data_IF_167147428075
#
_entry.id   IF_167147428075
#
_cell.length_a   1.000
_cell.length_b   1.000
_cell.length_c   1.000
_cell.angle_alpha   90.00
_cell.angle_beta   90.00
_cell.angle_gamma   90.00
#
_symmetry.space_group_name_H-M   'P 1'
#
loop_
_entity.id
_entity.type
_entity.pdbx_description
1 polymer ?
#
# COMPACT_ATOMS: atom_id res chain seq x y z
N UNK A 1 -10.65 18.62 -0.73
CA UNK A 1 -9.41 19.10 -1.90
C UNK A 1 -8.49 19.45 -1.45
N UNK A 2 -7.24 18.58 -2.12
CA UNK A 2 -5.76 18.98 -1.34
C UNK A 2 -5.35 20.32 -2.01
N UNK A 3 -4.73 21.53 -1.11
CA UNK A 3 -4.55 22.81 -1.62
C UNK A 3 -3.54 22.67 -2.57
N UNK A 4 -4.06 23.57 -3.97
CA UNK A 4 -2.98 23.34 -5.27
C UNK A 4 -1.54 23.81 -4.68
N UNK A 5 -0.42 23.48 -5.02
CA UNK A 5 0.51 23.80 -5.53
C UNK A 5 0.97 24.85 -6.56
N UNK A 6 0.54 25.48 -7.05
CA UNK A 6 0.10 26.05 -8.16
C UNK A 6 0.31 24.71 -9.70
N UNK A 7 -0.49 23.55 -9.04
CA UNK A 7 -0.83 22.71 -10.35
C UNK A 7 -2.10 22.99 -10.88
N UNK A 8 -1.84 22.87 -12.28
CA UNK A 8 -2.89 23.33 -13.73
C UNK A 8 -4.16 22.15 -12.50
N UNK A 9 -5.41 23.23 -12.65
CA UNK A 9 -6.36 22.49 -12.71
C UNK A 9 -6.95 21.18 -13.34
N UNK A 10 -6.27 20.55 -14.60
CA UNK A 10 -6.71 19.76 -15.29
C UNK A 10 -5.89 18.47 -14.19
N UNK A 11 -4.78 18.67 -13.95
CA UNK A 11 -3.79 17.72 -13.02
C UNK A 11 -4.35 17.21 -11.67
N UNK A 12 -5.11 18.30 -11.15
CA UNK A 12 -5.63 18.37 -9.60
C UNK A 12 -7.21 17.63 -9.56
N UNK A 13 -7.82 18.00 -10.68
CA UNK A 13 -9.21 17.40 -11.37
C UNK A 13 -8.97 15.69 -11.60
N UNK A 14 -7.35 15.25 -11.75
CA UNK A 14 -7.66 13.98 -12.58
C UNK A 14 -7.89 12.89 -10.98
N UNK A 15 -8.18 11.97 -11.46
CA UNK A 15 -7.94 10.97 -9.85
C UNK A 15 -6.64 10.39 -9.79
N UNK A 16 -5.84 10.64 -10.38
CA UNK A 16 -4.73 9.72 -10.62
C UNK A 16 -4.05 11.08 -9.49
N UNK A 17 -4.19 11.81 -9.52
CA UNK A 17 -3.26 13.15 -8.54
C UNK A 17 -3.65 12.82 -7.18
N UNK A 18 -5.37 12.70 -7.06
CA UNK A 18 -5.87 11.88 -5.84
C UNK A 18 -4.73 10.90 -5.15
N UNK A 19 -4.82 9.82 -5.86
CA UNK A 19 -4.13 8.25 -6.04
C UNK A 19 -2.55 8.48 -5.47
N UNK A 20 -1.93 9.54 -6.28
CA UNK A 20 -0.64 10.39 -6.19
C UNK A 20 0.34 10.78 -4.59
N UNK A 21 -1.15 11.13 -4.36
CA UNK A 21 -0.81 12.14 -3.20
C UNK A 21 0.18 11.42 -1.99
N UNK A 22 0.10 10.77 -1.65
CA UNK A 22 0.74 9.97 -0.09
C UNK A 22 2.36 9.11 -1.35
N UNK A 23 2.76 9.56 -2.57
CA UNK A 23 3.83 9.17 -2.67
C UNK A 23 5.06 9.67 -2.59
N UNK A 24 5.07 11.31 -2.57
CA UNK A 24 6.28 11.87 -2.21
C UNK A 24 6.79 11.75 -0.60
N UNK A 25 5.54 11.46 0.38
CA UNK A 25 6.09 11.25 1.43
C UNK A 25 6.16 9.90 2.04
N UNK A 26 5.60 8.91 1.03
CA UNK A 26 6.53 7.53 0.90
C UNK A 26 7.43 7.17 0.68
N UNK A 27 7.91 8.10 -0.28
CA UNK A 27 9.20 7.74 -0.98
C UNK A 27 10.50 8.51 0.04
N UNK A 28 10.56 9.67 0.16
CA UNK A 28 10.74 10.78 1.54
C UNK A 28 10.88 9.54 3.06
N UNK A 29 10.13 8.94 3.45
CA UNK A 29 10.01 8.34 4.28
C UNK A 29 11.13 6.93 4.08
N UNK A 30 10.59 5.86 3.36
CA UNK A 30 11.91 5.36 2.52
C UNK A 30 13.22 5.69 2.63
N UNK A 31 13.58 6.45 2.17
CA UNK A 31 14.93 7.28 1.87
C UNK A 31 15.51 7.46 2.96
N UNK A 32 14.61 8.08 3.98
CA UNK A 32 15.30 8.20 5.04
C UNK A 32 15.49 7.10 6.55
N UNK A 33 15.06 6.19 5.76
CA UNK A 33 14.94 4.66 6.82
C UNK A 33 15.70 3.75 6.05
N UNK A 34 16.24 3.72 4.64
CA UNK A 34 16.72 2.59 4.06
C UNK A 34 17.92 3.37 3.53
N UNK A 35 19.20 3.64 4.20
CA UNK A 35 20.62 3.83 3.77
C UNK A 35 21.40 3.06 3.37
N UNK A 36 21.12 1.54 3.02
CA UNK A 36 21.57 0.65 2.20
C UNK A 36 22.04 0.89 0.52
N UNK A 37 23.10 0.89 0.07
CA UNK A 37 23.58 1.23 -1.42
C UNK A 37 22.58 -0.15 -2.03
N UNK A 38 22.34 0.33 -3.16
CA UNK A 38 22.02 -0.69 -4.89
C UNK A 38 23.50 -1.73 -4.93
N UNK A 39 23.44 -2.91 -4.32
CA UNK A 39 24.70 -3.48 -5.27
C UNK A 39 24.21 -4.33 -6.39
N UNK A 40 24.85 -4.38 -7.81
CA UNK A 40 24.34 -5.55 -8.70
C UNK A 40 25.31 -6.33 -8.54
N UNK A 41 24.52 -7.66 -7.96
CA UNK A 41 24.88 -9.14 -7.32
C UNK A 41 25.67 -9.48 -8.53
N UNK A 42 24.78 -9.57 -9.95
CA UNK A 42 25.52 -9.78 -11.28
C UNK A 42 27.08 -9.41 -11.69
N UNK A 43 27.43 -8.39 -11.57
CA UNK A 43 28.49 -7.16 -11.99
C UNK A 43 29.76 -6.76 -10.55
N UNK A 44 29.37 -7.30 -9.10
CA UNK A 44 29.95 -7.07 -7.83
C UNK A 44 30.26 -5.47 -8.19
N UNK A 45 29.16 -4.61 -8.54
CA UNK A 45 29.23 -2.97 -8.39
C UNK A 45 28.05 -2.48 -7.87
N UNK A 46 28.95 -1.55 -6.96
CA UNK A 46 28.02 -0.86 -5.92
C UNK A 46 27.67 0.54 -6.81
N UNK A 47 26.20 0.45 -6.66
CA UNK A 47 25.71 1.85 -7.36
C UNK A 47 26.01 3.41 -6.58
N UNK A 48 26.93 4.56 -6.83
CA UNK A 48 26.39 5.37 -6.34
C UNK A 48 25.55 6.13 -5.07
N UNK A 49 25.74 7.08 -4.30
CA UNK A 49 24.83 7.15 -3.56
C UNK A 49 23.10 7.94 -4.05
N UNK A 50 23.69 8.77 -5.12
CA UNK A 50 22.09 9.60 -5.94
C UNK A 50 21.81 8.43 -6.56
N UNK A 51 22.57 7.72 -7.24
CA UNK A 51 21.64 6.46 -8.37
C UNK A 51 21.06 5.54 -7.39
N UNK A 52 21.69 4.94 -6.78
CA UNK A 52 20.49 4.00 -5.74
C UNK A 52 19.42 4.58 -5.17
N UNK A 53 19.86 6.02 -4.41
CA UNK A 53 18.41 6.64 -4.24
C UNK A 53 17.44 7.28 -5.07
N UNK A 54 17.81 7.16 -6.45
CA UNK A 54 16.35 7.49 -7.61
C UNK A 54 16.14 5.60 -8.00
N UNK A 55 16.96 4.93 -8.04
CA UNK A 55 16.05 3.59 -7.87
C UNK A 55 15.43 3.22 -7.37
N UNK A 56 15.85 3.16 -5.71
CA UNK A 56 14.56 3.26 -4.78
C UNK A 56 13.17 3.78 -4.91
N UNK A 57 13.76 5.14 -5.19
CA UNK A 57 12.13 5.68 -5.63
C UNK A 57 11.63 5.44 -6.20
N UNK A 58 11.98 5.01 -7.69
CA UNK A 58 11.38 4.09 -8.91
C UNK A 58 10.70 2.98 -8.26
N UNK A 59 11.21 2.21 -7.58
CA UNK A 59 11.36 1.03 -6.87
C UNK A 59 9.75 1.34 -5.88
N UNK A 60 9.66 2.47 -5.03
CA UNK A 60 8.76 2.54 -4.05
C UNK A 60 7.40 3.09 -4.81
N UNK A 61 7.58 3.65 -6.15
CA UNK A 61 6.61 4.24 -7.05
C UNK A 61 6.25 3.36 -7.56
N UNK A 62 6.71 2.42 -8.15
CA UNK A 62 6.13 1.05 -8.90
C UNK A 62 5.30 0.21 -8.16
N UNK A 63 5.98 -0.22 -6.51
CA UNK A 63 5.78 -0.70 -6.04
C UNK A 63 4.08 -0.16 -5.34
N UNK A 64 4.37 1.41 -4.95
CA UNK A 64 2.85 1.72 -4.70
C UNK A 64 1.34 2.19 -5.83
N UNK A 65 2.13 1.65 -7.09
CA UNK A 65 0.98 2.21 -8.62
C UNK A 65 1.01 0.57 -8.26
N UNK A 66 1.51 -0.38 -8.12
CA UNK A 66 0.51 -1.94 -8.41
C UNK A 66 -0.10 -1.79 -7.09
N UNK A 67 0.08 -1.68 -5.56
CA UNK A 67 -0.66 -1.50 -4.42
C UNK A 67 -1.72 -1.23 -5.31
N UNK A 68 -2.11 0.09 -5.38
CA UNK A 68 -3.31 0.42 -6.02
C UNK A 68 -3.93 -0.30 -6.96
N UNK A 69 -3.69 -0.89 -7.89
CA UNK A 69 -4.04 -1.41 -9.07
C UNK A 69 -4.89 -2.69 -8.19
N UNK A 70 -3.58 -3.62 -7.24
CA UNK A 70 -4.05 -4.50 -6.61
C UNK A 70 -5.64 -4.64 -5.95
N UNK A 71 -5.53 -3.28 -5.21
CA UNK A 71 -6.56 -2.96 -4.27
C UNK A 71 -7.56 -2.95 -4.99
N UNK A 72 -7.92 -2.20 -6.49
CA UNK A 72 -9.32 -1.58 -7.34
C UNK A 72 -9.19 -3.11 -8.03
N UNK A 73 -8.56 -4.41 -8.06
CA UNK A 73 -8.98 -5.42 -9.08
C UNK A 73 -9.30 -6.45 -7.63
N UNK A 74 -8.77 -6.48 -6.58
CA UNK A 74 -9.79 -7.20 -6.20
C UNK A 74 -10.81 -6.89 -5.19
N UNK A 75 -11.57 -5.65 -5.83
CA UNK A 75 -13.10 -5.03 -5.05
C UNK A 75 -14.10 -6.05 -6.48
N UNK A 76 -13.43 -6.36 -7.59
CA UNK A 76 -14.14 -6.86 -8.53
C UNK A 76 -14.07 -8.96 -8.60
N UNK A 77 -13.23 -9.47 -7.35
CA UNK A 77 -12.96 -10.43 -7.54
C UNK A 77 -14.06 -11.60 -7.39
N UNK A 78 -15.08 -11.06 -6.69
CA UNK A 78 -16.47 -11.82 -6.05
C UNK A 78 -17.19 -12.00 -7.18
N UNK A 79 -17.21 -10.90 -8.32
CA UNK A 79 -18.43 -10.47 -9.31
C UNK A 79 -17.66 -11.71 -10.35
N UNK A 80 -16.41 -11.85 -10.89
CA UNK A 80 -15.41 -12.65 -11.77
C UNK A 80 -15.67 -13.99 -11.42
N UNK A 81 -15.52 -14.15 -9.99
CA UNK A 81 -15.65 -15.75 -9.61
C UNK A 81 -17.08 -16.34 -9.29
N UNK A 82 -18.12 -15.36 -9.90
CA UNK A 82 -19.42 -15.75 -9.48
C UNK A 82 -19.81 -16.26 -11.48
N UNK A 83 -19.00 -15.29 -12.23
CA UNK A 83 -18.50 -15.63 -13.84
C UNK A 83 -18.43 -17.28 -14.59
N UNK A 84 -16.63 -17.21 -13.44
CA UNK A 84 -16.10 -18.34 -13.45
C UNK A 84 -15.52 -18.61 -12.71
N UNK A 85 -15.44 -19.72 -11.60
CA UNK A 85 -14.45 -20.45 -10.72
C UNK A 85 -13.76 -20.68 -11.18
N UNK A 86 -12.40 -20.61 -12.29
CA UNK A 86 -11.49 -20.65 -12.55
C UNK A 86 -10.71 -19.34 -12.10
N UNK A 87 -11.60 -18.27 -11.78
CA UNK A 87 -11.12 -17.07 -10.76
C UNK A 87 -10.19 -16.96 -9.92
N UNK A 88 -10.85 -18.05 -9.17
CA UNK A 88 -10.21 -18.26 -7.99
C UNK A 88 -8.91 -18.78 -7.68
N UNK A 89 -8.06 -18.79 -9.31
CA UNK A 89 -6.63 -19.07 -8.90
C UNK A 89 -6.29 -17.97 -8.73
N UNK A 90 -6.48 -16.49 -8.95
CA UNK A 90 -5.99 -15.19 -8.35
C UNK A 90 -6.02 -15.26 -6.89
N UNK A 91 -6.64 -15.09 -6.27
CA UNK A 91 -6.81 -15.60 -4.42
C UNK A 91 -5.87 -16.10 -4.44
N UNK A 92 -5.89 -17.65 -4.75
CA UNK A 92 -5.31 -18.59 -4.44
C UNK A 92 -3.95 -18.49 -4.39
N UNK A 93 -3.02 -17.74 -5.47
CA UNK A 93 -1.49 -17.64 -5.72
C UNK A 93 -1.33 -16.47 -4.80
N UNK A 94 -2.11 -15.36 -4.76
CA UNK A 94 -2.13 -14.00 -3.55
C UNK A 94 -1.76 -14.62 -2.13
N UNK A 95 -2.74 -15.60 -2.10
CA UNK A 95 -2.38 -16.00 -0.38
C UNK A 95 -1.37 -17.00 -0.48
N UNK A 96 -0.88 -18.10 -1.45
CA UNK A 96 0.28 -18.53 -1.36
C UNK A 96 1.92 -17.71 -1.26
N UNK A 97 1.85 -16.83 -2.19
CA UNK A 97 2.79 -15.71 -2.34
C UNK A 97 2.56 -15.21 -1.25
N UNK A 98 1.94 -14.43 -0.11
CA UNK A 98 1.43 -14.27 1.12
C UNK A 98 2.10 -14.56 2.22
N UNK A 99 1.89 -15.78 2.40
CA UNK A 99 2.56 -16.74 3.18
C UNK A 99 3.89 -17.33 2.94
N UNK A 100 4.48 -17.68 1.60
CA UNK A 100 5.84 -17.76 1.48
C UNK A 100 6.65 -16.40 1.71
N UNK A 101 6.31 -15.45 1.31
CA UNK A 101 6.28 -14.19 2.25
C UNK A 101 7.04 -14.09 2.86
N UNK A 102 6.12 -14.17 4.06
CA UNK A 102 5.81 -14.05 5.48
C UNK A 102 6.98 -14.64 6.06
N UNK A 103 7.08 -16.62 5.69
CA UNK A 103 7.60 -17.46 6.21
C UNK A 103 9.12 -17.38 6.03
N UNK A 104 9.33 -15.95 4.37
CA UNK A 104 11.36 -16.82 4.05
C UNK A 104 11.68 -15.63 4.35
N UNK A 105 11.04 -14.12 4.61
CA UNK A 105 11.74 -13.28 4.52
C UNK A 105 11.57 -12.71 5.59
N UNK A 106 12.58 -12.51 6.52
CA UNK A 106 11.87 -11.33 7.90
C UNK A 106 11.93 -10.03 7.49
N UNK A 107 12.38 -9.73 6.98
CA UNK A 107 12.48 -8.11 6.87
C UNK A 107 11.94 -7.64 5.54
N UNK A 108 11.14 -8.78 5.06
CA UNK A 108 10.28 -8.38 3.61
C UNK A 108 8.98 -6.96 4.27
N UNK A 109 8.96 -6.15 3.52
CA UNK A 109 7.52 -5.44 3.70
C UNK A 109 6.41 -6.57 3.69
N UNK A 110 5.36 -6.04 4.84
CA UNK A 110 4.08 -6.92 5.29
C UNK A 110 3.19 -6.05 4.50
N UNK A 111 3.32 -5.20 3.84
CA UNK A 111 1.71 -4.69 3.07
C UNK A 111 1.72 -5.56 2.05
N UNK A 112 2.24 -6.64 1.77
CA UNK A 112 1.54 -8.03 0.45
C UNK A 112 0.99 -8.71 1.33
N UNK A 113 0.78 -8.95 2.95
CA UNK A 113 0.04 -9.79 3.65
C UNK A 113 -1.83 -9.08 4.07
N UNK A 114 -1.85 -8.27 3.69
CA UNK A 114 -3.00 -7.25 3.53
C UNK A 114 -3.69 -8.15 2.70
N UNK A 115 -3.28 -8.10 1.24
CA UNK A 115 -3.61 -9.14 0.34
C UNK A 115 -3.61 -10.07 0.62
N UNK A 116 -2.81 -11.21 1.59
CA UNK A 116 -3.34 -12.59 1.33
C UNK A 116 -4.14 -12.62 2.47
N UNK A 117 -4.36 -11.91 3.50
CA UNK A 117 -5.54 -12.06 4.57
C UNK A 117 -7.13 -11.99 4.23
N UNK A 118 -6.84 -10.68 2.62
CA UNK A 118 -8.33 -10.59 1.93
C UNK A 118 -8.52 -11.99 0.97
N UNK A 119 -7.53 -12.42 0.15
CA UNK A 119 -7.70 -13.73 -0.46
C UNK A 119 -8.20 -14.88 0.31
N UNK A 120 -7.62 -15.17 1.67
CA UNK A 120 -8.05 -15.61 2.88
C UNK A 120 -9.60 -15.69 3.24
N UNK A 121 -10.10 -15.01 3.24
CA UNK A 121 -11.30 -14.32 3.83
C UNK A 121 -12.11 -14.53 2.32
N UNK A 122 -11.74 -14.15 1.12
CA UNK A 122 -12.53 -14.50 0.27
C UNK A 122 -12.92 -15.94 0.04
N UNK A 123 -11.53 -16.31 0.13
CA UNK A 123 -11.04 -18.39 -0.24
C UNK A 123 -12.39 -19.19 1.24
N UNK A 124 -12.34 -18.65 2.19
CA UNK A 124 -13.39 -19.05 3.44
C UNK A 124 -14.53 -18.58 3.10
N UNK A 125 -15.20 -17.47 2.32
CA UNK A 125 -16.37 -17.16 2.56
C UNK A 125 -16.85 -17.12 1.12
N UNK A 126 -16.39 -17.31 -0.09
CA UNK A 126 -16.77 -17.33 -1.19
C UNK A 126 -18.21 -18.26 -1.80
N UNK A 127 -18.48 -19.58 -1.34
CA UNK A 127 -19.08 -20.18 -0.73
C UNK A 127 -20.51 -19.50 -0.81
N UNK A 128 -20.39 -18.42 -0.14
CA UNK A 128 -21.87 -17.91 0.42
C UNK A 128 -22.02 -16.55 -0.48
N UNK A 129 -20.98 -16.51 -1.27
CA UNK A 129 -20.73 -15.10 -1.89
C UNK A 129 -21.84 -14.60 -2.79
N UNK A 130 -23.11 -13.81 -2.95
CA UNK A 130 -23.21 -13.86 -4.28
C UNK A 130 -23.46 -12.68 -5.55
N UNK A 131 -21.79 -12.71 -4.93
CA UNK A 131 -21.07 -11.56 -6.10
C UNK A 131 -20.11 -10.45 -5.57
N UNK A 132 -20.14 -10.08 -4.11
CA UNK A 132 -20.20 -8.95 -3.92
C UNK A 132 -19.16 -8.79 -2.39
N UNK A 133 -19.13 -9.93 -2.34
CA UNK A 133 -18.02 -10.26 -0.52
C UNK A 133 -16.61 -9.64 -1.00
N UNK A 134 -15.91 -9.60 -2.33
CA UNK A 134 -14.78 -9.18 -2.11
C UNK A 134 -14.81 -7.73 -2.26
N UNK A 135 -15.90 -6.97 -2.67
CA UNK A 135 -15.72 -5.51 -2.57
C UNK A 135 -16.36 -5.20 -1.03
N UNK A 136 -16.93 -5.88 -0.35
CA UNK A 136 -17.47 -5.48 0.87
C UNK A 136 -16.23 -5.62 1.61
N UNK A 137 -15.18 -6.75 1.59
CA UNK A 137 -13.84 -7.03 1.71
C UNK A 137 -12.80 -5.46 1.81
N UNK A 138 -12.94 -5.47 0.44
CA UNK A 138 -12.16 -4.17 0.60
C UNK A 138 -12.52 -2.93 0.92
N UNK A 139 -13.66 -2.78 0.96
CA UNK A 139 -14.66 -1.58 1.74
C UNK A 139 -14.15 -1.71 2.93
N UNK A 140 -14.26 -2.71 4.03
CA UNK A 140 -14.23 -2.78 5.47
C UNK A 140 -12.58 -2.88 5.90
N UNK A 141 -11.90 -3.38 5.32
CA UNK A 141 -10.56 -3.94 5.61
C UNK A 141 -10.09 -2.55 5.33
N UNK A 142 -10.40 -1.47 4.19
CA UNK A 142 -9.50 -0.45 3.82
C UNK A 142 -10.10 0.87 4.22
N UNK A 143 -10.97 0.67 4.92
CA UNK A 143 -11.70 1.46 5.61
C UNK A 143 -10.76 1.86 7.07
N UNK A 144 -10.75 0.79 7.70
CA UNK A 144 -10.41 0.63 8.91
C UNK A 144 -8.67 0.95 8.54
N UNK A 145 -8.07 0.35 7.70
CA UNK A 145 -6.59 0.82 7.16
C UNK A 145 -6.72 2.19 7.23
N UNK A 146 -7.47 3.25 6.54
CA UNK A 146 -7.37 4.84 6.05
C UNK A 146 -7.67 5.02 7.93
N UNK A 147 -8.67 4.81 8.52
CA UNK A 147 -8.93 5.34 9.80
C UNK A 147 -7.72 5.02 10.95
N UNK A 148 -7.03 3.86 10.32
CA UNK A 148 -5.82 3.63 11.47
C UNK A 148 -4.91 4.74 10.91
N UNK A 149 -4.71 5.09 9.63
CA UNK A 149 -3.46 5.65 9.65
C UNK A 149 -3.69 7.22 9.91
N UNK A 150 -5.14 7.47 9.41
CA UNK A 150 -5.57 9.18 10.16
C UNK A 150 -5.27 9.57 11.51
N UNK A 151 -5.58 8.09 12.55
CA UNK A 151 -5.69 8.20 13.66
C UNK A 151 -4.30 8.33 14.23
N UNK A 152 -3.49 7.15 14.09
CA UNK A 152 -1.67 6.96 13.91
C UNK A 152 -1.09 8.39 13.63
N UNK A 153 -1.57 8.98 12.22
CA UNK A 153 -0.94 10.15 11.37
C UNK A 153 -0.96 11.55 12.50
N UNK A 154 -2.01 11.77 12.85
CA UNK A 154 -2.82 12.74 14.03
C UNK A 154 -2.14 12.37 15.57
N UNK A 155 -1.95 11.24 16.05
CA UNK A 155 -1.57 11.21 16.94
C UNK A 155 0.08 11.41 17.19
N UNK A 156 0.91 11.05 15.86
CA UNK A 156 2.21 11.47 15.59
C UNK A 156 2.60 12.90 15.37
N UNK A 157 1.60 13.27 14.66
CA UNK A 157 1.65 15.02 14.46
C UNK A 157 1.68 15.66 16.35
N UNK A 158 0.95 15.22 17.02
CA UNK A 158 0.74 15.50 18.65
C UNK A 158 2.06 14.71 19.39
N UNK A 159 2.87 14.13 18.58
CA UNK A 159 4.46 13.73 19.05
C UNK A 159 4.43 12.63 20.33
N UNK A 160 2.88 11.83 19.70
CA UNK A 160 2.78 10.59 20.32
C UNK A 160 3.01 9.48 19.30
N UNK A 161 4.13 8.98 19.41
CA UNK A 161 4.59 7.88 18.51
C UNK A 161 4.26 6.83 18.85
N UNK A 162 2.97 6.02 18.24
CA UNK A 162 2.29 4.93 18.73
C UNK A 162 2.37 4.43 17.48
N UNK A 163 2.61 2.42 17.40
CA UNK A 163 2.61 1.60 16.37
C UNK A 163 3.81 1.75 15.66
N UNK A 164 4.66 2.30 16.34
CA UNK A 164 6.46 2.91 15.55
C UNK A 164 6.82 1.41 14.77
N UNK A 165 6.54 0.14 15.66
CA UNK A 165 7.69 -1.36 15.31
C UNK A 165 6.46 -1.68 14.11
N UNK A 166 5.06 -1.92 14.37
CA UNK A 166 4.05 -1.84 12.87
C UNK A 166 4.60 -1.12 12.03
N UNK A 167 4.85 0.39 12.05
CA UNK A 167 5.13 0.76 10.84
C UNK A 167 6.07 0.96 10.37
N UNK A 168 7.39 0.74 11.02
CA UNK A 168 8.68 -0.04 10.26
C UNK A 168 8.58 -1.28 9.54
N UNK A 169 7.63 -2.36 10.40
CA UNK A 169 7.54 -3.94 9.83
C UNK A 169 6.42 -3.95 8.50
N UNK A 170 5.64 -2.79 8.74
CA UNK A 170 4.68 -2.41 7.30
C UNK A 170 5.61 -2.37 5.94
N UNK A 171 6.92 -1.53 6.29
CA UNK A 171 7.56 -0.95 5.28
C UNK A 171 9.25 -1.62 4.84
N UNK A 172 9.32 -2.83 6.01
CA UNK A 172 10.07 -3.88 5.86
C UNK A 172 11.12 -3.30 6.48
N UNK A 173 11.46 -2.08 7.76
CA UNK A 173 12.33 -1.49 8.50
C UNK A 173 12.54 -2.46 9.70
N UNK A 174 14.02 -2.15 10.41
CA UNK A 174 14.22 -2.95 11.32
C UNK A 174 13.60 -1.80 12.68
N UNK A 175 13.80 -0.34 11.95
CA UNK A 175 13.42 0.71 13.05
C UNK A 175 13.03 1.66 12.31
N UNK A 176 12.34 2.98 12.72
CA UNK A 176 11.78 4.16 11.84
C UNK A 176 13.05 5.40 12.55
N UNK A 177 13.65 5.82 12.02
CA UNK A 177 14.91 6.93 12.30
C UNK A 177 14.13 8.19 12.54
N UNK A 178 15.04 8.92 14.07
CA UNK A 178 14.37 9.78 14.41
C UNK A 178 13.64 10.82 13.57
N UNK A 179 14.99 10.96 12.21
CA UNK A 179 15.06 11.71 11.16
C UNK A 179 13.54 12.01 10.20
N UNK A 180 13.21 10.70 10.03
CA UNK A 180 11.54 10.92 9.45
C UNK A 180 10.76 11.07 10.23
N UNK A 181 10.42 10.66 11.61
CA UNK A 181 9.38 11.70 12.21
C UNK A 181 8.33 12.35 11.93
N UNK A 182 9.40 13.75 11.23
CA UNK A 182 8.41 14.73 10.50
C UNK A 182 7.97 14.05 9.50
N UNK A 183 8.21 13.57 8.68
CA UNK A 183 7.87 13.07 7.75
C UNK A 183 6.51 11.36 7.81
N UNK A 184 6.87 10.91 8.71
CA UNK A 184 5.72 9.94 9.27
C UNK A 184 4.08 10.36 9.16
N UNK A 185 4.24 11.26 10.16
CA UNK A 185 2.84 11.75 9.94
C UNK A 185 1.99 12.61 8.80
N UNK A 186 2.76 13.22 8.21
CA UNK A 186 1.72 13.58 6.73
C UNK A 186 1.54 12.45 6.12
N UNK A 187 2.99 11.54 6.17
CA UNK A 187 3.06 10.07 5.33
C UNK A 187 1.69 9.49 5.51
N UNK A 188 1.26 9.28 7.05
CA UNK A 188 -0.16 8.25 7.49
C UNK A 188 -1.25 9.00 7.29
N UNK A 189 -1.54 10.57 7.20
CA UNK A 189 -2.15 11.09 6.91
C UNK A 189 -2.90 11.13 5.29
N UNK A 190 -1.99 11.40 5.12
CA UNK A 190 -1.85 11.02 3.17
C UNK A 190 -2.28 9.85 2.73
N UNK A 191 -1.67 8.65 2.92
CA UNK A 191 -1.53 7.53 2.96
C UNK A 191 -3.10 7.17 3.05
N UNK A 192 -3.75 7.60 4.82
CA UNK A 192 -5.37 7.62 5.21
C UNK A 192 -6.12 7.84 3.66
N UNK A 193 -5.71 9.19 3.47
CA UNK A 193 -6.65 9.86 2.30
C UNK A 193 -6.36 8.52 1.33
N UNK A 194 -5.56 8.93 0.67
CA UNK A 194 -5.54 7.84 -0.42
C UNK A 194 -6.16 6.77 -0.74
N UNK A 195 -5.87 5.82 0.32
CA UNK A 195 -6.67 4.35 0.24
C UNK A 195 -8.49 4.84 0.44
N UNK A 196 -8.81 5.76 1.38
CA UNK A 196 -10.10 5.95 1.15
C UNK A 196 -10.84 6.37 -0.02
N UNK A 197 -10.11 7.25 -0.77
CA UNK A 197 -10.17 7.43 -2.42
C UNK A 197 -10.42 6.61 -2.99
N UNK A 198 -9.25 5.29 -3.15
CA UNK A 198 -9.07 4.28 -3.75
C UNK A 198 -10.34 3.44 -3.57
N UNK A 199 -10.74 3.15 -2.45
CA UNK A 199 -12.08 2.40 -2.20
C UNK A 199 -13.31 3.07 -2.28
N UNK A 200 -13.37 4.61 -2.38
CA UNK A 200 -14.59 5.46 -3.21
C UNK A 200 -14.56 4.72 -4.36
N UNK A 201 -13.32 5.16 -5.43
CA UNK A 201 -13.02 4.66 -6.49
C UNK A 201 -13.91 3.31 -7.28
N UNK A 202 -13.21 2.71 -5.90
CA UNK A 202 -13.60 1.15 -6.02
C UNK A 202 -14.67 0.44 -6.02
N UNK A 203 -15.53 1.39 -5.11
CA UNK A 203 -17.34 0.97 -4.86
C UNK A 203 -17.98 1.63 -6.24
N UNK A 204 -17.92 2.99 -6.72
CA UNK A 204 -18.05 3.03 -8.09
C UNK A 204 -18.03 2.64 -9.25
N UNK A 205 -16.99 1.53 -9.44
CA UNK A 205 -16.47 0.73 -10.86
C UNK A 205 -16.94 -0.49 -10.35
N UNK A 206 -17.23 -1.24 -9.18
CA UNK A 206 -17.62 -2.51 -9.05
C UNK A 206 -19.51 -2.58 -8.32
N UNK A 207 -19.98 -1.40 -8.45
CA UNK A 207 -21.53 -1.64 -8.27
C UNK A 207 -22.25 -1.58 -9.45
#
# INVERSE_FOLDING_TARGET
>A
MAVSFGLAKKIIDHPSYNLGLALPFISAFYILNDVSRISLPLLDIDLGTSLSVVIKIMGVAFYYIIFIILLVLFGGFSKLVKDSKFYLIYPIFIFLISVFSFISQDDSPRFGLIFGVLSLMLLLFYKFDDGYLSLFLVLLVGGLFSLFSFVAGIMWFFGVGIFQNEIAGLFGFAHVSAASLKVVWPMLITTGYVIYYAIFQTGELWE
#
